data_IF_101435376789
#
_entry.id   IF_101435376789
#
_cell.length_a   1.000
_cell.length_b   1.000
_cell.length_c   1.000
_cell.angle_alpha   90.00
_cell.angle_beta   90.00
_cell.angle_gamma   90.00
#
_symmetry.space_group_name_H-M   'P 1'
#
loop_
_entity.id
_entity.type
_entity.pdbx_description
1 polymer ?
#
# COMPACT_ATOMS: atom_id res chain seq x y z
N UNK A 1 14.11 -9.39 38.92
CA UNK A 1 13.55 -8.47 39.12
C UNK A 1 12.37 -8.96 38.23
N UNK A 2 11.44 -8.94 38.41
CA UNK A 2 10.36 -10.11 37.70
C UNK A 2 9.57 -9.31 36.62
N UNK A 3 9.87 -9.58 35.64
CA UNK A 3 9.33 -8.61 34.05
C UNK A 3 8.00 -9.72 34.02
N UNK A 4 7.03 -8.37 34.74
CA UNK A 4 5.37 -8.43 34.53
C UNK A 4 5.31 -8.75 32.62
N UNK A 5 4.91 -10.01 32.17
CA UNK A 5 4.85 -10.43 31.26
C UNK A 5 3.45 -9.98 30.73
N UNK A 6 3.08 -8.69 30.58
CA UNK A 6 1.98 -8.27 30.59
C UNK A 6 1.58 -9.25 29.27
N UNK A 7 0.15 -9.64 29.38
CA UNK A 7 -1.02 -10.49 28.48
C UNK A 7 -1.11 -9.41 26.86
N UNK A 8 -1.04 -10.03 26.03
CA UNK A 8 -1.36 -9.65 24.86
C UNK A 8 -2.85 -8.81 24.53
N UNK A 9 -3.78 -9.35 25.56
CA UNK A 9 -5.01 -8.90 25.69
C UNK A 9 -5.16 -7.25 26.56
N UNK A 10 -4.00 -7.09 27.49
CA UNK A 10 -3.87 -5.99 28.25
C UNK A 10 -3.60 -5.23 27.61
N UNK A 11 -2.63 -5.24 26.98
CA UNK A 11 -1.93 -4.41 25.92
C UNK A 11 -2.51 -3.83 25.14
N UNK A 12 -3.80 -4.57 24.42
CA UNK A 12 -4.69 -4.51 23.35
C UNK A 12 -5.50 -3.02 24.13
N UNK A 13 -6.37 -3.77 25.13
CA UNK A 13 -7.40 -2.99 26.10
C UNK A 13 -6.74 -1.28 26.85
N UNK A 14 -4.95 -1.44 27.31
CA UNK A 14 -4.62 -0.15 27.41
C UNK A 14 -4.38 0.91 26.14
N UNK A 15 -4.34 0.34 25.10
CA UNK A 15 -4.02 1.22 23.53
C UNK A 15 -5.53 1.40 23.41
N UNK A 16 -6.47 0.67 23.20
CA UNK A 16 -7.83 1.41 22.99
C UNK A 16 -8.27 2.72 24.20
N UNK A 17 -7.86 2.25 25.52
CA UNK A 17 -8.21 3.47 26.40
C UNK A 17 -7.20 4.49 25.98
N UNK A 18 -5.87 4.51 25.44
CA UNK A 18 -5.24 5.40 24.82
C UNK A 18 -5.19 6.40 23.75
N UNK A 19 -6.41 5.78 22.93
CA UNK A 19 -6.68 6.41 21.60
C UNK A 19 -8.02 7.44 21.75
N UNK A 20 -9.09 6.47 22.88
CA UNK A 20 -10.12 7.58 23.25
C UNK A 20 -9.61 8.19 23.95
N UNK A 21 -9.13 8.24 24.71
CA UNK A 21 -8.39 9.51 25.81
C UNK A 21 -7.82 10.76 24.78
N UNK A 22 -7.05 10.17 23.81
CA UNK A 22 -6.61 11.28 22.34
C UNK A 22 -7.38 11.45 21.70
N UNK A 23 -8.67 11.30 21.54
CA UNK A 23 -9.84 11.28 20.48
C UNK A 23 -9.48 11.04 19.19
N UNK A 24 -8.75 10.14 18.95
CA UNK A 24 -8.84 8.95 17.71
C UNK A 24 -10.06 7.81 17.97
N UNK A 25 -10.92 8.39 17.39
CA UNK A 25 -11.81 7.89 17.46
C UNK A 25 -11.60 6.72 16.17
N UNK A 26 -11.81 5.19 16.46
CA UNK A 26 -11.64 3.85 15.62
C UNK A 26 -12.34 4.06 14.21
N UNK A 27 -13.24 5.32 13.85
CA UNK A 27 -13.97 5.26 12.56
C UNK A 27 -12.84 5.82 11.71
N UNK A 28 -11.59 5.00 11.32
CA UNK A 28 -11.47 4.60 9.93
C UNK A 28 -12.27 4.71 8.89
N UNK A 29 -12.70 5.27 7.88
CA UNK A 29 -13.97 5.24 7.05
C UNK A 29 -13.41 3.78 6.31
N UNK A 30 -14.58 2.86 6.19
CA UNK A 30 -14.67 1.74 5.92
C UNK A 30 -14.50 1.83 4.63
N UNK A 31 -13.18 1.28 3.48
CA UNK A 31 -13.67 1.52 2.55
C UNK A 31 -14.46 0.40 1.85
N UNK A 32 -15.38 -0.13 2.45
CA UNK A 32 -16.80 -0.67 2.18
C UNK A 32 -17.57 0.28 1.32
N UNK A 33 -17.88 1.38 1.97
CA UNK A 33 -18.87 2.51 1.56
C UNK A 33 -18.39 3.08 0.09
N UNK A 34 -17.61 2.57 -0.43
CA UNK A 34 -17.36 3.53 -1.45
C UNK A 34 -17.79 2.72 -2.43
N UNK A 35 -19.03 2.87 -2.90
CA UNK A 35 -19.55 2.34 -4.15
C UNK A 35 -18.84 2.17 -5.30
N UNK A 36 -18.21 1.02 -5.54
CA UNK A 36 -17.66 0.97 -7.09
C UNK A 36 -18.61 0.45 -7.98
N UNK A 37 -18.36 1.01 -8.87
CA UNK A 37 -19.24 0.74 -9.91
C UNK A 37 -19.11 -0.64 -10.77
N UNK A 38 -20.85 -1.13 -11.18
CA UNK A 38 -20.77 -3.14 -10.94
C UNK A 38 -20.07 -3.93 -11.99
N UNK A 39 -19.30 -2.99 -12.55
CA UNK A 39 -18.02 -3.83 -13.85
C UNK A 39 -16.96 -4.42 -12.83
N UNK A 40 -16.39 -4.24 -11.60
CA UNK A 40 -15.52 -4.47 -10.98
C UNK A 40 -15.92 -6.15 -10.27
N UNK A 41 -15.64 -7.16 -10.83
CA UNK A 41 -15.47 -8.51 -10.06
C UNK A 41 -14.97 -8.57 -8.99
N UNK A 42 -15.28 -8.16 -7.67
CA UNK A 42 -14.41 -7.68 -6.54
C UNK A 42 -14.23 -9.42 -5.90
N UNK A 43 -13.58 -9.99 -5.68
CA UNK A 43 -13.06 -11.09 -4.88
C UNK A 43 -13.76 -11.02 -3.40
N UNK A 44 -14.85 -11.55 -3.46
CA UNK A 44 -15.48 -11.16 -2.23
C UNK A 44 -14.68 -11.80 -0.93
N UNK A 45 -13.45 -12.64 -0.99
CA UNK A 45 -12.94 -13.12 -0.13
C UNK A 45 -11.27 -12.73 -0.26
N UNK A 46 -10.66 -12.22 0.75
CA UNK A 46 -9.36 -11.87 0.27
C UNK A 46 -8.24 -13.27 0.40
N UNK A 47 -7.52 -13.45 -0.49
CA UNK A 47 -6.98 -15.10 0.12
C UNK A 47 -5.31 -14.60 -0.31
N UNK A 48 -4.13 -14.36 1.14
CA UNK A 48 -2.44 -14.61 0.24
C UNK A 48 -2.15 -15.21 -1.00
N UNK A 49 -3.14 -16.73 -1.21
CA UNK A 49 -2.12 -17.24 -2.27
C UNK A 49 -2.54 -16.69 -3.72
N UNK A 50 -3.93 -16.12 -3.40
CA UNK A 50 -4.45 -15.45 -4.52
C UNK A 50 -3.91 -14.21 -4.60
N UNK A 51 -3.23 -13.58 -3.75
CA UNK A 51 -2.63 -12.64 -4.26
C UNK A 51 -1.22 -12.73 -4.53
N UNK A 52 -0.82 -13.60 -4.37
CA UNK A 52 0.34 -14.53 -4.39
C UNK A 52 0.81 -14.38 -6.20
N UNK A 53 -0.69 -15.35 -6.60
CA UNK A 53 -0.43 -15.40 -8.23
C UNK A 53 -0.66 -14.63 -9.05
N UNK A 54 -1.46 -13.30 -8.91
CA UNK A 54 -2.13 -12.10 -9.14
C UNK A 54 -0.59 -11.46 -9.48
N UNK A 55 0.02 -11.57 -8.22
CA UNK A 55 1.40 -10.53 -8.70
C UNK A 55 2.23 -11.10 -9.55
N UNK A 56 2.60 -12.91 -9.69
CA UNK A 56 3.28 -13.45 -10.66
C UNK A 56 2.55 -13.52 -11.86
N UNK A 57 1.08 -13.47 -11.76
CA UNK A 57 0.74 -13.04 -13.49
C UNK A 57 0.66 -11.61 -14.13
N UNK A 58 1.07 -10.64 -13.23
CA UNK A 58 1.30 -9.10 -13.70
C UNK A 58 2.77 -9.13 -14.03
N UNK A 59 3.51 -9.53 -13.19
CA UNK A 59 4.62 -9.91 -13.54
C UNK A 59 5.09 -10.57 -14.93
N UNK A 60 4.48 -11.31 -15.09
CA UNK A 60 3.98 -12.15 -16.64
C UNK A 60 3.57 -11.08 -17.82
N UNK A 61 2.63 -10.48 -17.64
CA UNK A 61 1.67 -9.93 -18.19
C UNK A 61 1.65 -7.98 -18.64
N UNK A 62 2.99 -7.59 -18.05
CA UNK A 62 3.26 -6.47 -17.84
C UNK A 62 3.68 -5.65 -19.29
N UNK A 63 4.25 -6.72 -20.34
CA UNK A 63 5.31 -6.52 -21.53
C UNK A 63 3.79 -6.73 -22.87
N UNK A 64 3.05 -5.57 -23.02
CA UNK A 64 2.42 -5.75 -24.57
C UNK A 64 3.52 -5.41 -25.26
N UNK A 65 3.29 -6.51 -26.31
CA UNK A 65 4.78 -6.65 -27.32
C UNK A 65 3.45 -6.30 -29.08
N UNK A 66 3.86 -5.36 -29.61
CA UNK A 66 3.48 -5.36 -30.90
C UNK A 66 3.81 -5.73 -32.37
N UNK A 67 5.18 -6.89 -32.12
CA UNK A 67 5.55 -7.61 -32.96
C UNK A 67 5.10 -8.89 -33.14
N UNK A 68 3.96 -9.03 -32.40
CA UNK A 68 2.85 -10.21 -32.64
C UNK A 68 2.91 -10.61 -34.19
N UNK A 69 3.81 -12.38 -34.62
CA UNK A 69 3.31 -12.73 -36.01
C UNK A 69 1.35 -12.24 -36.52
N UNK A 70 1.94 -12.00 -37.59
CA UNK A 70 -0.02 -11.72 -38.25
C UNK A 70 0.13 -13.43 -39.15
N UNK A 71 -0.91 -13.79 -39.03
CA UNK A 71 -1.03 -15.19 -39.12
C UNK A 71 -1.60 -15.21 -40.78
N UNK A 72 -1.49 -15.76 -41.64
CA UNK A 72 -2.24 -16.15 -42.58
C UNK A 72 -1.23 -16.05 -44.30
N UNK A 73 -1.53 -16.52 -45.00
CA UNK A 73 -0.60 -16.14 -45.98
C UNK A 73 -1.29 -15.10 -47.12
N UNK A 74 -1.31 -15.19 -48.64
CA UNK A 74 -1.49 -14.26 -49.68
C UNK A 74 -1.81 -12.90 -49.33
N UNK A 75 -2.60 -12.37 -50.65
CA UNK A 75 -3.14 -10.96 -50.55
C UNK A 75 -3.39 -9.97 -49.55
N UNK A 76 -4.67 -11.12 -48.51
CA UNK A 76 -4.99 -10.31 -47.05
C UNK A 76 -4.00 -10.26 -46.41
N UNK A 77 -2.78 -10.81 -46.38
CA UNK A 77 -1.53 -10.95 -45.26
C UNK A 77 -0.77 -10.17 -45.42
N UNK A 78 -0.40 -9.93 -46.64
CA UNK A 78 0.18 -8.84 -47.33
C UNK A 78 -0.31 -7.41 -46.93
N UNK A 79 -1.58 -7.32 -47.06
CA UNK A 79 -2.28 -5.76 -46.74
C UNK A 79 -1.97 -5.85 -45.60
N UNK A 80 -2.23 -6.84 -44.38
CA UNK A 80 -1.59 -6.03 -43.00
C UNK A 80 -0.63 -5.40 -42.75
N UNK A 81 0.29 -6.63 -43.24
CA UNK A 81 1.76 -6.34 -42.72
C UNK A 81 2.21 -4.62 -43.79
N UNK A 82 1.56 -4.57 -44.55
CA UNK A 82 1.78 -2.73 -45.02
C UNK A 82 1.17 -2.38 -44.02
N UNK A 83 -0.14 -2.66 -43.68
CA UNK A 83 -0.75 -1.44 -42.56
C UNK A 83 -0.12 -1.11 -41.90
N UNK A 84 0.38 -2.46 -40.94
CA UNK A 84 1.76 -2.83 -39.87
C UNK A 84 2.94 -1.93 -39.90
N UNK A 85 3.46 -1.87 -41.12
CA UNK A 85 4.48 -0.79 -41.45
C UNK A 85 3.94 0.56 -41.29
N UNK A 86 3.08 0.83 -41.59
CA UNK A 86 2.81 2.15 -41.98
C UNK A 86 2.37 2.92 -40.53
N UNK A 87 1.85 2.03 -39.40
CA UNK A 87 1.20 2.43 -38.58
C UNK A 87 2.25 2.09 -37.45
N UNK A 88 2.97 1.07 -37.38
CA UNK A 88 4.44 1.21 -36.69
C UNK A 88 5.17 2.29 -35.67
N UNK A 89 5.30 3.01 -36.69
CA UNK A 89 6.31 4.84 -36.19
C UNK A 89 4.76 5.08 -35.09
N UNK A 90 3.73 5.33 -35.21
CA UNK A 90 2.84 5.58 -34.56
C UNK A 90 2.50 5.23 -32.83
N UNK A 91 2.31 3.87 -33.34
CA UNK A 91 2.17 2.36 -32.09
C UNK A 91 3.94 2.21 -31.41
N UNK A 92 4.20 2.17 -32.07
CA UNK A 92 5.40 2.18 -31.26
C UNK A 92 6.03 2.73 -29.87
N UNK A 93 6.04 4.16 -30.07
CA UNK A 93 6.00 4.92 -29.01
C UNK A 93 4.72 4.93 -28.38
N UNK A 94 3.65 4.77 -28.23
CA UNK A 94 2.48 4.71 -27.35
C UNK A 94 2.82 3.21 -26.59
N UNK A 95 2.98 2.15 -27.26
CA UNK A 95 3.43 0.76 -26.66
C UNK A 95 4.22 0.75 -25.74
N UNK A 96 5.77 1.43 -26.01
CA UNK A 96 6.54 1.52 -25.15
C UNK A 96 6.23 2.42 -23.51
N UNK A 97 5.39 4.00 -23.92
CA UNK A 97 4.66 4.10 -22.79
C UNK A 97 3.90 3.50 -22.00
N UNK A 98 2.99 2.67 -22.36
CA UNK A 98 2.17 1.85 -21.52
C UNK A 98 3.04 0.39 -21.33
N UNK A 99 3.82 -0.29 -21.55
CA UNK A 99 4.60 -1.07 -21.42
C UNK A 99 5.74 -0.20 -20.16
N UNK A 100 6.33 0.82 -20.20
CA UNK A 100 7.15 1.59 -19.03
C UNK A 100 5.71 2.19 -17.67
N UNK A 101 4.29 2.44 -17.94
CA UNK A 101 3.28 2.21 -17.31
C UNK A 101 3.56 1.43 -16.41
N UNK A 102 2.88 -0.24 -17.19
CA UNK A 102 2.46 -1.34 -16.58
C UNK A 102 4.11 -1.81 -15.66
N UNK A 103 4.95 -1.57 -16.19
CA UNK A 103 6.44 -1.89 -15.25
C UNK A 103 5.87 -1.18 -13.98
N UNK A 104 5.62 0.41 -14.56
CA UNK A 104 5.88 0.84 -12.90
C UNK A 104 4.43 0.24 -11.87
N UNK A 105 3.24 0.11 -12.16
CA UNK A 105 2.42 -0.50 -11.73
C UNK A 105 2.68 -2.06 -10.71
N UNK A 106 3.41 -2.77 -11.25
CA UNK A 106 3.71 -4.18 -11.16
C UNK A 106 4.58 -3.68 -10.23
N UNK A 107 6.00 -2.61 -10.36
CA UNK A 107 6.76 -2.57 -9.49
C UNK A 107 6.48 -1.81 -7.83
N UNK A 108 5.06 -0.97 -8.00
CA UNK A 108 4.13 -0.70 -6.98
C UNK A 108 3.94 -1.76 -6.13
N UNK A 109 2.46 -2.16 -7.24
CA UNK A 109 2.08 -3.24 -6.42
C UNK A 109 3.14 -4.60 -5.89
N UNK A 110 4.57 -4.71 -6.60
CA UNK A 110 5.40 -5.62 -5.87
C UNK A 110 5.93 -4.88 -4.46
N UNK A 111 6.23 -3.61 -4.46
CA UNK A 111 6.44 -2.94 -3.14
C UNK A 111 5.47 -3.00 -1.99
N UNK A 112 3.80 -3.28 -2.36
CA UNK A 112 3.08 -3.16 -1.58
C UNK A 112 2.75 -4.80 -1.04
N UNK A 113 3.26 -5.87 -1.99
CA UNK A 113 3.02 -7.06 -1.74
C UNK A 113 4.08 -7.48 -0.67
N UNK A 114 5.44 -7.03 -0.87
CA UNK A 114 6.95 -7.18 0.01
C UNK A 114 6.29 -6.41 1.10
N UNK A 115 5.83 -5.19 1.71
CA UNK A 115 5.59 -4.65 2.32
C UNK A 115 5.10 -5.54 3.01
N UNK A 116 3.33 -6.27 2.77
CA UNK A 116 2.46 -7.16 3.45
C UNK A 116 3.10 -8.16 3.95
N UNK A 117 3.93 -8.92 3.14
CA UNK A 117 4.53 -9.83 3.86
C UNK A 117 5.47 -9.94 4.76
N UNK A 118 6.21 -8.77 4.71
CA UNK A 118 7.08 -8.55 5.80
C UNK A 118 6.40 -8.10 6.93
N UNK A 119 5.04 -7.79 7.26
CA UNK A 119 4.13 -7.41 8.29
C UNK A 119 3.41 -8.09 8.70
N UNK A 120 3.66 -9.78 7.46
CA UNK A 120 3.50 -10.64 8.64
C UNK A 120 2.00 -11.38 7.90
N UNK A 121 1.42 -10.74 6.54
CA UNK A 121 0.53 -10.75 6.13
C UNK A 121 -0.89 -10.55 6.54
N UNK A 122 -0.84 -9.39 8.21
CA UNK A 122 -1.79 -9.61 9.31
C UNK A 122 -1.87 -7.99 9.09
N UNK A 123 -2.92 -7.58 7.93
CA UNK A 123 -3.44 -6.12 8.91
C UNK A 123 -4.45 -6.44 9.96
N UNK A 124 -3.98 -7.59 10.25
CA UNK A 124 -5.30 -7.94 11.77
C UNK A 124 -4.89 -6.95 12.83
N UNK A 125 -5.57 -5.78 13.43
CA UNK A 125 -5.18 -5.16 14.52
C UNK A 125 -4.92 -5.62 15.26
N UNK A 126 -5.15 -6.74 15.68
CA UNK A 126 -4.45 -7.90 16.74
C UNK A 126 -3.14 -8.66 16.50
N UNK A 127 -2.76 -8.47 15.79
CA UNK A 127 -1.64 -9.41 15.26
C UNK A 127 0.04 -8.90 16.43
N UNK A 128 0.35 -9.57 17.09
CA UNK A 128 1.52 -8.96 17.99
C UNK A 128 2.67 -8.50 17.53
N UNK A 129 2.78 -8.46 16.20
CA UNK A 129 4.00 -7.14 15.88
C UNK A 129 3.27 -6.07 15.68
N UNK A 130 1.91 -5.99 15.08
CA UNK A 130 1.61 -4.69 14.83
C UNK A 130 1.19 -4.33 15.88
N UNK A 131 0.99 -4.71 17.12
CA UNK A 131 0.14 -4.28 18.39
C UNK A 131 1.29 -3.77 19.65
N UNK A 132 3.02 -4.51 19.06
CA UNK A 132 3.97 -3.98 19.25
C UNK A 132 4.15 -2.80 19.21
N UNK A 133 4.36 -2.84 17.57
CA UNK A 133 4.79 -1.47 16.81
C UNK A 133 3.96 -0.11 17.35
N UNK A 134 2.53 -0.28 17.41
CA UNK A 134 1.94 0.43 17.47
C UNK A 134 1.88 1.22 18.89
N UNK A 135 2.39 0.02 20.15
CA UNK A 135 2.66 0.28 21.55
C UNK A 135 4.48 1.43 21.29
N UNK A 136 4.71 1.06 20.73
CA UNK A 136 6.24 1.71 20.57
C UNK A 136 5.74 3.16 20.44
N UNK A 137 5.17 2.96 18.85
CA UNK A 137 4.83 4.75 18.32
C UNK A 137 3.92 5.37 19.86
N UNK A 138 3.01 5.28 20.63
CA UNK A 138 2.33 5.79 21.42
C UNK A 138 2.85 6.04 22.36
N UNK A 139 4.63 5.27 22.65
CA UNK A 139 5.58 5.12 24.06
C UNK A 139 6.64 6.83 23.37
N UNK A 140 6.30 6.78 21.92
CA UNK A 140 7.55 7.60 21.50
C UNK A 140 6.77 8.99 21.31
N UNK A 141 5.17 9.46 20.64
CA UNK A 141 4.61 10.19 21.22
C UNK A 141 4.56 11.28 22.30
N UNK A 142 3.87 9.60 23.87
CA UNK A 142 3.75 10.24 25.00
C UNK A 142 5.56 11.33 25.05
N UNK A 143 6.62 10.84 24.26
CA UNK A 143 8.26 11.44 25.01
C UNK A 143 7.67 13.14 24.55
N UNK A 144 7.63 12.71 23.28
CA UNK A 144 7.75 13.67 22.07
C UNK A 144 6.64 14.81 23.48
N UNK A 145 5.08 14.94 23.38
CA UNK A 145 4.37 15.42 23.91
C UNK A 145 4.64 16.18 25.25
N UNK A 146 6.29 15.41 26.07
CA UNK A 146 6.73 16.01 27.22
C UNK A 146 8.04 17.18 26.65
N UNK A 147 8.53 16.64 25.43
CA UNK A 147 9.38 17.58 25.26
C UNK A 147 8.90 18.93 24.58
N UNK A 148 7.54 18.54 24.31
CA UNK A 148 6.81 20.29 23.69
C UNK A 148 6.23 20.73 25.21
N UNK A 149 6.02 20.18 25.80
CA UNK A 149 5.28 21.03 27.33
C UNK A 149 6.66 21.59 27.90
N UNK A 150 7.53 20.60 27.96
CA UNK A 150 8.86 21.45 28.56
C UNK A 150 9.46 22.65 27.69
N UNK A 151 9.28 22.65 26.71
CA UNK A 151 10.06 23.27 25.79
C UNK A 151 8.98 24.69 25.70
N UNK A 152 7.86 24.87 25.73
CA UNK A 152 6.75 25.48 25.91
C UNK A 152 7.13 26.14 27.08
N UNK A 153 7.40 25.52 28.40
CA UNK A 153 7.59 25.63 29.87
C UNK A 153 9.05 27.23 29.34
N UNK A 154 9.92 26.80 28.98
CA UNK A 154 11.28 27.03 28.82
C UNK A 154 11.24 28.92 27.60
N UNK A 155 10.62 28.67 26.90
CA UNK A 155 10.17 30.02 26.32
C UNK A 155 9.21 30.55 27.00
N UNK A 156 8.44 30.55 27.92
CA UNK A 156 7.79 31.46 28.79
C UNK A 156 8.91 31.94 29.59
N UNK A 157 9.46 30.91 30.31
CA UNK A 157 10.46 31.57 30.88
C UNK A 157 11.89 32.45 30.05
N UNK A 158 12.08 32.24 29.03
CA UNK A 158 12.82 33.01 28.35
C UNK A 158 12.32 34.34 28.01
N UNK A 159 11.00 34.93 27.65
CA UNK A 159 10.06 35.42 27.31
C UNK A 159 9.93 36.55 28.49
N UNK A 160 9.72 36.39 29.89
CA UNK A 160 9.72 36.90 31.08
C UNK A 160 11.19 37.40 31.19
N UNK A 161 12.54 36.47 31.16
CA UNK A 161 13.49 37.12 31.58
C UNK A 161 13.79 38.43 30.21
N UNK A 162 13.46 38.39 28.75
CA UNK A 162 13.47 39.56 27.95
C UNK A 162 12.62 40.63 28.09
N UNK A 163 11.41 40.92 29.03
CA UNK A 163 10.93 42.04 28.94
C UNK A 163 11.94 42.61 30.32
#
# INVERSE_FOLDING_TARGET
>A
MSHKKISMEQLIQELEKSEEQRGYSANIPDFSDVVVDDMVVLDENYSFDRLRQLMEDLKRGYNVSVDTPIPGGGAKGFVKKALRKLFLPVIRPMNEQQVAFNLAVVQCLNQIFLYIEQNGGSLAPNDENVVNSRAELYKRLDTIEKAEEELATRLLVLEENNK
#
